data_IF_953608209447
#
_entry.id   IF_953608209447
#
_cell.length_a   1.000
_cell.length_b   1.000
_cell.length_c   1.000
_cell.angle_alpha   90.00
_cell.angle_beta   90.00
_cell.angle_gamma   90.00
#
_symmetry.space_group_name_H-M   'P 1'
#
loop_
_entity.id
_entity.type
_entity.pdbx_description
1 polymer ?
#
# COMPACT_ATOMS: atom_id res chain seq x y z
N UNK A 1 2.78 -12.80 3.66
CA UNK A 1 2.54 -12.33 5.20
C UNK A 1 1.34 -12.38 5.34
N UNK A 2 0.21 -13.40 6.22
CA UNK A 2 -0.62 -14.10 5.31
C UNK A 2 -2.00 -13.53 5.74
N UNK A 3 -1.69 -12.24 5.88
CA UNK A 3 -3.38 -11.42 5.88
C UNK A 3 -3.73 -12.26 7.55
N UNK A 4 -2.81 -12.98 8.60
CA UNK A 4 -3.17 -13.63 9.95
C UNK A 4 -2.69 -12.92 11.39
N UNK A 5 -3.53 -12.01 11.96
CA UNK A 5 -2.60 -11.72 12.86
C UNK A 5 -3.54 -12.29 14.72
N UNK A 6 -2.73 -12.77 15.47
CA UNK A 6 -3.25 -13.95 16.72
C UNK A 6 -3.16 -13.04 17.96
N UNK A 7 -4.12 -12.78 18.67
CA UNK A 7 -4.23 -12.13 20.06
C UNK A 7 -4.42 -13.59 21.12
N UNK A 8 -3.85 -13.35 21.91
CA UNK A 8 -3.30 -14.56 23.12
C UNK A 8 -3.74 -13.94 24.45
N UNK A 9 -4.97 -13.89 24.80
CA UNK A 9 -5.64 -13.81 26.32
C UNK A 9 -4.87 -14.96 27.17
N UNK A 10 -4.28 -14.75 28.16
CA UNK A 10 -4.15 -15.48 29.43
C UNK A 10 -4.07 -15.27 30.40
N UNK A 11 -4.39 -16.04 31.72
CA UNK A 11 -4.29 -16.01 32.85
C UNK A 11 -6.37 -15.50 33.19
N UNK A 12 -6.89 -16.58 32.67
CA UNK A 12 -8.50 -16.45 32.64
C UNK A 12 -8.73 -17.40 34.28
N UNK A 13 -9.76 -17.34 34.20
CA UNK A 13 -10.03 -18.65 35.46
C UNK A 13 -9.50 -19.95 34.85
N UNK A 14 -9.29 -20.45 36.52
CA UNK A 14 -9.26 -21.90 37.00
C UNK A 14 -9.91 -23.02 36.06
N UNK A 15 -9.51 -23.84 35.27
CA UNK A 15 -10.00 -24.49 34.69
C UNK A 15 -10.66 -25.73 35.75
N UNK A 16 -11.37 -26.79 35.36
CA UNK A 16 -11.75 -27.63 36.29
C UNK A 16 -10.67 -28.69 36.49
N UNK A 17 -9.83 -28.86 36.05
CA UNK A 17 -8.85 -29.97 35.94
C UNK A 17 -8.17 -29.83 37.48
N UNK A 18 -7.24 -30.97 37.69
CA UNK A 18 -6.57 -31.26 39.38
C UNK A 18 -5.41 -30.45 39.29
N UNK A 19 -4.45 -29.36 38.19
CA UNK A 19 -3.55 -28.74 38.35
C UNK A 19 -4.37 -26.81 38.49
N UNK A 20 -5.50 -27.10 38.22
CA UNK A 20 -6.59 -25.75 38.06
C UNK A 20 -5.45 -24.62 37.43
N UNK A 21 -5.33 -25.29 35.92
CA UNK A 21 -4.58 -24.59 34.92
C UNK A 21 -5.98 -23.75 34.60
N UNK A 22 -4.86 -22.19 34.29
CA UNK A 22 -5.45 -20.91 33.59
C UNK A 22 -6.30 -20.93 32.17
N UNK A 23 -7.20 -20.78 32.25
CA UNK A 23 -7.40 -20.82 30.86
C UNK A 23 -7.20 -20.06 29.57
N UNK A 24 -7.21 -20.00 28.64
CA UNK A 24 -6.48 -19.49 27.72
C UNK A 24 -7.77 -18.76 26.82
N UNK A 25 -7.67 -17.99 25.90
CA UNK A 25 -8.25 -17.59 24.59
C UNK A 25 -7.48 -16.97 23.29
N UNK A 26 -7.58 -17.54 22.84
CA UNK A 26 -7.04 -17.32 21.15
C UNK A 26 -7.96 -17.20 20.25
N UNK A 27 -7.36 -15.19 19.55
CA UNK A 27 -8.78 -14.92 18.74
C UNK A 27 -7.79 -14.87 17.46
N UNK A 28 -7.42 -15.44 16.54
CA UNK A 28 -7.25 -15.59 14.71
C UNK A 28 -7.76 -14.50 14.21
N UNK A 29 -7.36 -13.39 13.93
CA UNK A 29 -7.73 -12.40 12.96
C UNK A 29 -7.56 -12.39 11.45
N UNK A 30 -8.36 -12.86 10.52
CA UNK A 30 -8.18 -13.61 9.30
C UNK A 30 -8.91 -12.34 8.14
N UNK A 31 -7.82 -11.74 7.36
CA UNK A 31 -8.36 -10.84 6.11
C UNK A 31 -9.25 -11.57 5.91
N UNK A 32 -10.09 -10.40 5.68
CA UNK A 32 -11.94 -10.59 4.56
C UNK A 32 -12.08 -9.37 4.37
N UNK A 33 -11.64 -9.04 3.12
CA UNK A 33 -12.16 -7.44 2.68
C UNK A 33 -13.42 -7.55 2.33
N UNK A 34 -14.63 -8.08 2.16
CA UNK A 34 -16.06 -7.73 2.46
C UNK A 34 -16.67 -8.16 3.97
N UNK A 35 -15.65 -8.52 4.88
CA UNK A 35 -16.35 -8.73 6.21
C UNK A 35 -16.92 -7.25 7.05
N UNK A 36 -16.29 -6.44 6.69
CA UNK A 36 -15.64 -4.67 7.93
C UNK A 36 -15.16 -5.15 9.21
N UNK A 37 -15.72 -4.52 9.84
CA UNK A 37 -15.14 -4.81 11.51
C UNK A 37 -15.43 -7.02 11.88
N UNK A 38 -16.35 -7.19 10.90
CA UNK A 38 -16.67 -8.51 11.63
C UNK A 38 -17.18 -8.73 13.13
N UNK A 39 -17.11 -10.15 13.43
CA UNK A 39 -17.41 -10.81 14.24
C UNK A 39 -16.60 -11.94 15.00
N UNK A 40 -16.17 -12.12 15.95
CA UNK A 40 -15.76 -13.53 16.69
C UNK A 40 -16.80 -14.70 16.15
N UNK A 41 -16.00 -15.71 15.94
CA UNK A 41 -16.79 -16.56 15.39
C UNK A 41 -16.07 -17.81 16.51
N UNK A 42 -16.98 -19.14 17.51
CA UNK A 42 -16.21 -20.24 18.24
C UNK A 42 -15.83 -21.36 17.36
N UNK A 43 -14.64 -21.60 17.04
CA UNK A 43 -13.90 -22.71 16.48
C UNK A 43 -13.83 -23.94 16.70
N UNK A 44 -13.39 -23.99 18.42
CA UNK A 44 -13.23 -25.45 19.00
C UNK A 44 -12.63 -24.95 20.22
N UNK A 45 -12.72 -25.82 21.32
CA UNK A 45 -11.88 -25.88 22.98
C UNK A 45 -10.72 -27.08 22.80
N UNK A 46 -9.95 -26.46 22.86
CA UNK A 46 -8.35 -27.36 22.87
C UNK A 46 -7.53 -27.38 23.89
N UNK A 47 -7.05 -27.73 24.88
CA UNK A 47 -5.87 -27.75 25.74
C UNK A 47 -5.64 -26.25 26.54
N UNK A 48 -6.88 -26.25 27.17
CA UNK A 48 -7.80 -25.39 28.31
C UNK A 48 -7.96 -23.87 27.51
N UNK A 49 -7.69 -23.84 26.12
CA UNK A 49 -7.62 -22.90 25.18
C UNK A 49 -8.95 -22.31 24.27
N UNK A 50 -10.04 -21.78 24.64
CA UNK A 50 -11.24 -21.47 23.26
C UNK A 50 -10.05 -21.11 22.35
N UNK A 51 -10.66 -20.81 21.22
CA UNK A 51 -10.45 -20.77 20.02
C UNK A 51 -10.97 -20.06 18.91
N UNK A 52 -11.41 -19.14 18.34
CA UNK A 52 -12.34 -18.02 17.56
C UNK A 52 -11.32 -17.39 16.71
N UNK A 53 -11.93 -17.70 15.07
CA UNK A 53 -12.34 -16.76 14.16
C UNK A 53 -12.88 -15.59 13.83
N UNK A 54 -12.07 -14.87 13.76
CA UNK A 54 -12.60 -13.35 13.65
C UNK A 54 -12.25 -12.97 11.97
N UNK A 55 -13.42 -13.28 11.23
CA UNK A 55 -13.11 -12.17 9.78
C UNK A 55 -13.53 -10.46 9.68
N UNK A 56 -12.15 -9.68 9.60
CA UNK A 56 -11.92 -8.96 9.33
C UNK A 56 -11.55 -8.07 8.13
N UNK A 57 -12.06 -6.58 7.44
CA UNK A 57 -11.10 -5.72 6.57
C UNK A 57 -9.49 -5.66 7.47
N UNK A 58 -9.95 -5.27 9.10
CA UNK A 58 -8.88 -4.13 9.69
C UNK A 58 -7.70 -5.16 9.73
N UNK A 59 -7.57 -6.14 9.53
CA UNK A 59 -6.13 -7.21 9.46
C UNK A 59 -5.56 -7.65 8.22
N UNK A 60 -6.41 -6.75 7.04
CA UNK A 60 -6.27 -6.92 5.29
C UNK A 60 -4.42 -6.13 5.11
N UNK A 61 -3.50 -6.84 4.89
CA UNK A 61 -2.78 -5.64 4.44
C UNK A 61 -3.30 -4.92 3.03
N UNK A 62 -3.02 -3.44 2.82
CA UNK A 62 -3.33 -3.28 1.65
C UNK A 62 -2.85 -4.14 0.27
N UNK A 63 -3.15 -4.22 -1.13
CA UNK A 63 -2.52 -4.87 -1.69
C UNK A 63 -1.23 -3.83 -2.08
N UNK A 64 -0.29 -4.98 -1.92
CA UNK A 64 1.22 -4.32 -1.72
C UNK A 64 0.96 -3.02 -2.99
N UNK A 65 1.71 -2.20 -2.66
CA UNK A 65 1.88 -1.06 -3.83
C UNK A 65 2.39 -1.91 -5.03
N UNK A 66 2.38 -2.73 -5.27
CA UNK A 66 3.21 -2.84 -6.41
C UNK A 66 3.43 -2.62 -7.91
N UNK A 67 4.48 -1.49 -7.43
CA UNK A 67 4.96 -0.74 -8.29
C UNK A 67 5.99 -1.87 -9.27
N UNK A 68 4.69 -2.60 -9.98
CA UNK A 68 5.02 -3.33 -11.18
C UNK A 68 3.78 -3.32 -12.44
N UNK A 69 4.12 -3.49 -13.27
CA UNK A 69 4.31 -2.63 -14.89
C UNK A 69 2.35 -2.34 -15.22
N UNK A 70 1.28 -2.48 -14.05
CA UNK A 70 -0.02 -1.85 -14.42
C UNK A 70 -0.20 -0.57 -13.90
N UNK A 71 0.70 0.15 -12.94
CA UNK A 71 0.26 1.69 -12.46
C UNK A 71 -1.17 1.91 -12.14
N UNK A 72 -1.65 1.18 -11.77
CA UNK A 72 -2.62 1.20 -10.80
C UNK A 72 -2.79 1.31 -9.08
N UNK A 73 -3.87 2.24 -8.55
CA UNK A 73 -3.71 2.77 -7.73
C UNK A 73 -4.86 1.83 -6.23
N UNK A 74 -4.58 1.12 -5.36
CA UNK A 74 -6.04 0.82 -4.51
C UNK A 74 -6.18 1.58 -3.95
N UNK A 75 -7.08 2.35 -3.34
CA UNK A 75 -7.42 3.19 -2.25
C UNK A 75 -8.05 2.06 -0.72
N UNK A 76 -7.37 2.06 -0.08
CA UNK A 76 -8.07 1.14 1.15
C UNK A 76 -9.08 1.19 1.62
N UNK A 77 -9.53 2.65 1.75
CA UNK A 77 -10.76 3.19 2.26
C UNK A 77 -11.72 2.94 1.56
N UNK A 78 -12.09 3.56 -0.03
CA UNK A 78 -12.66 3.92 -0.35
C UNK A 78 -13.15 2.18 -1.12
N UNK A 79 -12.04 1.65 -1.51
CA UNK A 79 -11.75 0.35 -2.59
C UNK A 79 -11.96 0.55 -4.13
N UNK A 80 -11.57 2.28 -4.35
CA UNK A 80 -11.66 2.15 -5.83
C UNK A 80 -9.99 2.00 -6.19
N UNK A 81 -10.12 1.63 -7.69
CA UNK A 81 -9.12 0.97 -7.99
C UNK A 81 -8.46 3.09 -9.00
N UNK A 82 -7.88 3.32 -8.86
CA UNK A 82 -7.22 4.29 -9.63
C UNK A 82 -5.86 4.07 -11.10
N UNK A 83 -6.58 4.52 -12.00
CA UNK A 83 -5.77 3.52 -13.53
C UNK A 83 -4.94 4.87 -13.81
N UNK A 84 -3.40 4.97 -13.80
CA UNK A 84 -2.65 5.69 -14.31
C UNK A 84 -1.79 5.27 -15.45
N UNK A 85 -2.14 3.99 -15.65
CA UNK A 85 -1.34 4.59 -17.36
C UNK A 85 -1.57 4.39 -18.28
N UNK A 86 -2.67 5.62 -18.03
CA UNK A 86 -2.69 6.86 -18.87
C UNK A 86 -1.58 7.75 -19.22
N UNK A 87 -1.31 8.09 -17.62
CA UNK A 87 -0.14 9.17 -17.47
C UNK A 87 1.32 8.72 -17.93
N UNK A 88 1.49 7.50 -18.35
CA UNK A 88 2.66 6.80 -18.60
C UNK A 88 3.00 7.15 -19.95
N UNK A 89 3.40 8.53 -20.28
CA UNK A 89 3.12 9.01 -21.88
C UNK A 89 4.52 8.65 -22.50
N UNK A 90 4.43 8.34 -23.76
CA UNK A 90 5.57 7.87 -24.43
C UNK A 90 6.50 8.90 -25.03
N UNK A 91 5.67 10.38 -24.86
CA UNK A 91 6.87 11.83 -24.64
C UNK A 91 6.38 12.30 -22.98
N UNK A 92 7.64 13.06 -22.73
CA UNK A 92 7.72 13.62 -20.99
C UNK A 92 6.46 14.52 -20.78
N UNK A 93 6.23 14.54 -19.84
CA UNK A 93 5.73 15.50 -19.43
C UNK A 93 6.93 16.87 -19.36
N UNK A 94 5.97 17.59 -19.52
CA UNK A 94 7.06 19.03 -19.40
C UNK A 94 6.68 19.96 -19.20
N UNK A 95 6.98 20.60 -17.72
CA UNK A 95 6.13 21.69 -17.42
C UNK A 95 7.67 23.25 -16.86
N UNK A 96 7.06 24.09 -17.31
CA UNK A 96 8.34 25.31 -17.07
C UNK A 96 7.93 26.41 -15.62
N UNK A 97 8.92 26.27 -14.91
CA UNK A 97 8.57 26.64 -13.71
C UNK A 97 9.53 28.31 -13.46
N UNK A 98 8.74 29.16 -13.11
CA UNK A 98 9.62 30.46 -13.15
C UNK A 98 9.36 31.33 -11.60
N UNK A 99 11.20 31.26 -11.29
CA UNK A 99 10.80 31.83 -10.41
C UNK A 99 12.02 33.42 -10.13
N UNK A 100 11.81 33.85 -9.08
CA UNK A 100 12.88 35.47 -9.16
C UNK A 100 14.05 34.86 -9.40
N UNK A 101 14.40 33.59 -9.50
CA UNK A 101 16.35 32.76 -9.75
C UNK A 101 16.26 32.77 -11.10
N UNK A 102 14.97 32.66 -11.90
CA UNK A 102 14.99 32.01 -13.14
C UNK A 102 14.00 31.18 -13.63
N UNK A 103 14.14 30.75 -14.98
CA UNK A 103 12.82 29.47 -14.99
C UNK A 103 13.81 28.16 -15.74
N UNK A 104 12.95 27.35 -15.08
CA UNK A 104 13.45 25.70 -14.76
C UNK A 104 12.43 24.79 -15.44
N UNK A 105 13.12 23.72 -16.05
CA UNK A 105 11.89 23.04 -16.88
C UNK A 105 12.28 21.61 -16.13
N UNK A 106 10.87 21.00 -15.94
CA UNK A 106 10.39 19.72 -15.54
C UNK A 106 9.90 18.64 -16.38
N UNK A 107 10.96 17.68 -16.33
CA UNK A 107 10.56 16.91 -17.63
C UNK A 107 10.15 15.73 -16.14
N UNK A 108 8.78 15.11 -16.02
CA UNK A 108 8.21 13.72 -15.67
C UNK A 108 7.59 12.77 -16.35
N UNK A 109 7.83 11.92 -16.12
CA UNK A 109 6.80 10.59 -16.58
C UNK A 109 6.41 9.50 -15.43
N UNK A 110 4.85 9.34 -15.65
CA UNK A 110 4.65 8.09 -14.58
C UNK A 110 4.71 6.58 -14.67
N UNK A 111 4.92 5.92 -13.73
CA UNK A 111 5.40 4.70 -13.77
C UNK A 111 6.34 3.91 -14.52
N UNK A 112 7.32 4.89 -15.52
CA UNK A 112 7.84 4.71 -16.03
C UNK A 112 9.27 5.77 -16.09
N UNK A 113 10.62 5.02 -16.87
CA UNK A 113 11.68 6.27 -17.01
C UNK A 113 11.05 7.49 -18.19
N UNK A 114 11.66 8.29 -18.12
CA UNK A 114 11.68 9.44 -19.28
C UNK A 114 12.21 8.85 -20.32
N UNK A 115 11.25 9.39 -21.63
CA UNK A 115 11.57 9.11 -22.89
C UNK A 115 12.83 9.87 -23.60
N UNK A 116 13.79 8.96 -23.73
CA UNK A 116 14.86 9.29 -24.46
C UNK A 116 15.11 9.90 -25.80
N UNK A 117 15.64 10.57 -26.32
CA UNK A 117 16.85 11.75 -25.58
C UNK A 117 16.10 12.64 -24.17
N UNK A 118 17.44 12.39 -23.40
CA UNK A 118 17.09 13.58 -22.29
C UNK A 118 18.60 14.20 -21.47
N UNK A 119 18.53 15.35 -21.58
CA UNK A 119 19.60 15.25 -20.63
C UNK A 119 20.15 14.92 -18.80
N UNK A 120 19.12 14.33 -18.77
CA UNK A 120 18.53 13.45 -17.19
C UNK A 120 18.91 11.95 -17.37
N UNK A 121 19.33 11.29 -16.35
CA UNK A 121 19.56 9.75 -16.00
C UNK A 121 18.84 9.29 -16.37
N UNK A 122 18.96 7.67 -17.47
CA UNK A 122 17.56 6.77 -18.21
C UNK A 122 17.15 6.38 -17.19
N UNK A 123 17.35 6.27 -15.97
CA UNK A 123 16.36 5.69 -14.90
C UNK A 123 15.70 6.48 -14.68
N UNK A 124 15.80 8.19 -14.40
CA UNK A 124 14.83 9.03 -14.01
C UNK A 124 13.46 8.77 -14.45
N UNK A 125 12.91 8.99 -13.12
CA UNK A 125 11.35 8.97 -13.65
C UNK A 125 10.61 10.88 -14.17
N UNK A 126 11.91 11.16 -13.50
CA UNK A 126 11.18 13.00 -13.18
C UNK A 126 13.04 13.72 -12.80
N UNK A 127 12.92 15.14 -13.85
CA UNK A 127 14.21 15.64 -13.90
C UNK A 127 14.48 17.07 -13.95
N UNK A 128 14.74 18.15 -13.11
CA UNK A 128 14.90 19.55 -13.27
C UNK A 128 16.15 20.29 -14.35
N UNK A 129 15.92 21.08 -15.21
CA UNK A 129 17.24 21.67 -15.92
C UNK A 129 16.91 22.93 -15.87
N UNK A 130 18.06 23.68 -16.08
CA UNK A 130 17.42 25.37 -16.54
C UNK A 130 17.43 25.24 -17.84
N UNK A 131 16.35 26.55 -17.79
CA UNK A 131 16.45 26.87 -19.11
C UNK A 131 17.97 27.59 -19.65
N UNK A 132 18.25 27.13 -20.31
CA UNK A 132 19.03 27.52 -21.55
C UNK A 132 19.08 28.74 -22.52
N UNK A 133 19.48 29.36 -22.66
CA UNK A 133 18.65 30.73 -23.67
C UNK A 133 18.81 30.56 -25.17
N UNK A 134 19.08 28.78 -25.55
CA UNK A 134 18.77 28.35 -26.71
C UNK A 134 17.61 28.10 -26.95
N UNK A 135 16.67 27.95 -26.31
CA UNK A 135 15.04 27.67 -26.69
C UNK A 135 13.86 28.66 -26.62
N UNK A 136 14.45 29.86 -26.05
CA UNK A 136 13.56 31.04 -26.22
C UNK A 136 13.68 31.28 -27.62
N UNK A 137 13.76 30.85 -28.84
CA UNK A 137 13.39 31.29 -30.15
C UNK A 137 12.98 30.15 -31.45
N UNK A 138 11.85 29.42 -30.63
CA UNK A 138 10.79 28.70 -31.38
C UNK A 138 9.59 28.87 -31.16
N UNK A 139 9.26 30.05 -30.78
CA UNK A 139 7.85 30.55 -30.94
C UNK A 139 7.51 31.54 -31.76
#
# INVERSE_FOLDING_TARGET
MDGVVNLTYLSGDPYNDTNKTDRVTIIIFICDFKAGKGNPQFEQEHNFAYVFHWYTDLVCQPPALTSGPQCLVHDPISHLIYDLSGLASKENWVSVVGDDDGERQIYLNVCQSLSQPTVCDSNAAACVTEMTSTEKKKQ
#
